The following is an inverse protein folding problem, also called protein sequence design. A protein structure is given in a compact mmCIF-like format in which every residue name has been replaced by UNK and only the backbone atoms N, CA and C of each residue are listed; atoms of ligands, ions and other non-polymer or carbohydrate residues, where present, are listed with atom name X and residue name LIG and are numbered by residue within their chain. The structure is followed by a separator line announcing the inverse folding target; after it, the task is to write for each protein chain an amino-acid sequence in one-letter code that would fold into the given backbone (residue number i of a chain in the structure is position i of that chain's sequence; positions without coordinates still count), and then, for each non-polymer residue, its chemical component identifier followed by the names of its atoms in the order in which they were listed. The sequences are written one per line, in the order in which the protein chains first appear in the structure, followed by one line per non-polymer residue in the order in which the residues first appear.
data_IF_404354259513
#
_entry.id   IF_404354259513
#
_cell.length_a   1.000
_cell.length_b   1.000
_cell.length_c   1.000
_cell.angle_alpha   90.00
_cell.angle_beta   90.00
_cell.angle_gamma   90.00
#
_symmetry.space_group_name_H-M   'P 1'
#
loop_
_entity.id
_entity.type
_entity.pdbx_description
1 polymer ?
#
# COMPACT_ATOMS: atom_id res chain seq x y z
N UNK A 1 4.78 23.11 -14.18
CA UNK A 1 4.52 23.18 -12.22
C UNK A 1 3.00 22.20 -12.53
N UNK A 2 3.21 20.74 -12.71
CA UNK A 2 2.19 19.74 -12.42
C UNK A 2 2.48 18.93 -11.22
N UNK A 3 0.98 19.16 -10.18
CA UNK A 3 1.45 18.40 -8.92
C UNK A 3 0.89 17.29 -9.25
N UNK A 4 1.72 16.53 -8.84
CA UNK A 4 1.37 14.58 -9.38
C UNK A 4 -0.19 14.81 -8.49
N UNK A 5 -0.55 13.93 -8.91
CA UNK A 5 -2.60 13.82 -8.41
C UNK A 5 -2.40 12.49 -7.56
N UNK A 6 -2.55 12.65 -6.42
CA UNK A 6 -2.35 11.35 -5.41
C UNK A 6 -3.71 10.26 -6.34
N UNK A 7 -2.90 9.01 -6.66
CA UNK A 7 -3.87 8.01 -7.30
C UNK A 7 -3.47 6.86 -6.37
N UNK A 8 -4.10 5.97 -6.97
CA UNK A 8 -4.02 3.94 -6.11
C UNK A 8 -2.55 3.63 -6.11
N UNK A 9 -1.97 3.00 -5.59
CA UNK A 9 -0.96 2.16 -5.31
C UNK A 9 -0.77 1.24 -6.73
N UNK A 10 -0.98 2.17 -7.64
CA UNK A 10 -0.29 1.27 -9.14
C UNK A 10 0.90 0.66 -9.32
N UNK A 11 1.05 -0.58 -9.05
CA UNK A 11 2.43 -0.72 -9.28
C UNK A 11 2.39 -1.11 -10.60
N UNK A 12 2.68 -0.28 -11.57
CA UNK A 12 2.82 0.08 -13.70
C UNK A 12 3.75 -1.11 -13.43
N UNK A 13 3.48 -2.21 -14.08
CA UNK A 13 4.66 -2.67 -14.66
C UNK A 13 5.35 -1.78 -15.97
N UNK A 14 6.30 -1.38 -15.39
CA UNK A 14 6.76 -0.34 -16.58
C UNK A 14 6.89 -1.17 -18.09
N UNK A 15 6.84 -0.88 -19.06
CA UNK A 15 6.89 -1.15 -19.90
C UNK A 15 8.13 -1.12 -20.44
N UNK A 16 9.14 -0.30 -19.66
CA UNK A 16 10.76 -0.64 -19.69
C UNK A 16 10.96 -1.21 -18.45
N UNK A 17 11.89 -2.09 -18.65
CA UNK A 17 12.03 -3.40 -17.53
C UNK A 17 13.16 -2.23 -16.66
N UNK A 18 13.23 -0.87 -16.22
CA UNK A 18 14.42 0.02 -15.82
C UNK A 18 13.92 0.62 -15.21
N UNK A 19 12.29 0.57 -14.36
CA UNK A 19 12.40 1.30 -13.41
C UNK A 19 12.70 0.36 -12.13
N UNK A 20 13.17 1.24 -10.97
CA UNK A 20 14.17 0.40 -10.20
C UNK A 20 12.66 0.46 -8.88
N UNK A 21 12.14 -0.36 -8.43
CA UNK A 21 11.44 -1.43 -8.05
C UNK A 21 11.17 -0.01 -6.37
N UNK A 22 9.86 -0.21 -6.20
CA UNK A 22 9.45 0.74 -5.09
C UNK A 22 9.97 0.43 -3.70
N UNK A 23 10.06 1.41 -3.03
CA UNK A 23 10.86 1.38 -1.91
C UNK A 23 9.97 1.96 -0.65
N UNK A 24 9.94 0.68 0.07
CA UNK A 24 8.84 1.12 1.51
C UNK A 24 9.69 0.79 2.52
N UNK A 25 9.67 1.68 3.59
CA UNK A 25 9.91 1.30 4.40
C UNK A 25 8.71 1.62 5.98
N UNK A 26 9.13 1.20 7.40
CA UNK A 26 8.39 1.25 8.11
C UNK A 26 8.60 2.30 9.29
N UNK A 27 7.75 3.06 9.90
CA UNK A 27 8.40 3.81 10.52
C UNK A 27 7.22 4.54 11.41
N UNK A 28 7.33 4.56 13.34
CA UNK A 28 6.03 4.66 13.76
C UNK A 28 4.91 3.79 13.77
N UNK A 29 5.08 2.53 13.43
CA UNK A 29 4.23 1.50 13.27
C UNK A 29 3.38 2.20 11.70
N UNK A 30 3.82 2.99 10.92
CA UNK A 30 3.35 2.94 9.54
C UNK A 30 4.06 2.96 8.35
N UNK A 31 3.19 2.30 7.09
CA UNK A 31 4.16 1.84 6.30
C UNK A 31 4.31 2.79 5.05
N UNK A 32 5.34 3.73 4.59
CA UNK A 32 5.82 5.08 3.64
C UNK A 32 6.49 4.26 2.63
N UNK A 33 5.76 4.98 1.48
CA UNK A 33 6.17 4.74 -0.08
C UNK A 33 7.24 6.02 -0.17
N UNK A 34 8.88 5.53 -0.54
CA UNK A 34 10.16 6.55 -1.10
C UNK A 34 9.65 6.54 -2.01
N UNK A 35 9.06 8.23 -2.74
CA UNK A 35 9.44 8.54 -4.37
C UNK A 35 10.39 8.97 -4.61
N UNK A 36 10.67 9.49 -4.15
CA UNK A 36 12.00 10.25 -4.14
C UNK A 36 13.00 10.81 -2.66
N UNK A 37 14.19 11.49 -2.96
CA UNK A 37 14.66 11.93 -1.63
C UNK A 37 13.94 12.81 -0.96
N UNK A 38 13.20 13.58 -1.05
CA UNK A 38 12.31 14.92 -0.81
C UNK A 38 11.13 14.46 -0.32
N UNK A 39 10.52 13.21 -0.83
CA UNK A 39 8.94 13.20 -0.91
C UNK A 39 8.87 11.40 -0.77
N UNK A 40 8.10 11.53 0.44
CA UNK A 40 7.63 10.25 0.93
C UNK A 40 5.91 10.58 1.20
N UNK A 41 5.40 9.19 1.28
CA UNK A 41 3.77 9.15 1.30
C UNK A 41 3.45 8.11 1.76
N UNK A 42 2.10 8.59 2.81
CA UNK A 42 1.96 7.56 3.67
C UNK A 42 1.36 6.23 2.91
N UNK A 43 1.30 4.45 3.27
CA UNK A 43 0.29 3.80 2.76
C UNK A 43 -0.57 3.48 3.47
N UNK A 44 -1.97 3.89 3.25
CA UNK A 44 -3.38 3.43 4.20
C UNK A 44 -3.73 2.51 3.99
N UNK A 45 -4.61 1.84 4.62
CA UNK A 45 -4.98 0.46 4.47
C UNK A 45 -6.96 1.09 4.39
N UNK A 46 -7.31 0.75 3.38
CA UNK A 46 -8.57 1.14 3.19
C UNK A 46 -9.22 -0.12 3.00
N UNK A 47 -10.68 -0.37 3.64
CA UNK A 47 -12.09 -1.54 3.47
C UNK A 47 -12.68 -1.48 1.94
N UNK A 48 -12.17 -1.84 0.81
CA UNK A 48 -12.59 -1.93 -0.15
C UNK A 48 -14.28 -2.32 -0.12
N UNK A 49 -14.79 -3.53 0.59
CA UNK A 49 -16.06 -4.23 0.75
C UNK A 49 -16.74 -3.39 1.56
N UNK A 50 -16.77 -2.83 2.49
CA UNK A 50 -17.79 -2.58 3.07
C UNK A 50 -18.28 -3.25 4.11
N UNK A 51 -17.59 -4.91 4.17
CA UNK A 51 -17.83 -5.71 5.29
C UNK A 51 -16.41 -5.90 5.89
N UNK A 52 -16.65 -6.21 7.05
CA UNK A 52 -15.39 -5.75 8.14
C UNK A 52 -14.07 -6.75 7.91
N UNK A 53 -14.07 -7.97 7.20
CA UNK A 53 -13.29 -8.54 6.85
C UNK A 53 -11.95 -8.44 5.75
N UNK A 54 -12.25 -8.82 4.21
CA UNK A 54 -11.49 -8.37 3.09
C UNK A 54 -12.07 -8.28 1.97
N UNK A 55 -11.56 -8.18 0.66
CA UNK A 55 -9.90 -7.85 0.51
C UNK A 55 -9.65 -6.31 1.55
N UNK A 56 -8.91 -5.50 1.90
CA UNK A 56 -8.27 -4.34 2.09
C UNK A 56 -7.10 -4.15 0.90
N UNK A 57 -7.43 -2.69 0.92
CA UNK A 57 -6.96 -1.88 -0.68
C UNK A 57 -5.59 -1.39 -0.08
N UNK A 58 -4.69 -0.54 -0.57
CA UNK A 58 -3.76 -0.22 -0.29
C UNK A 58 -3.56 1.34 -1.21
N UNK A 59 -3.46 1.96 -0.20
CA UNK A 59 -3.67 3.36 -1.09
C UNK A 59 -2.58 4.75 -0.01
N UNK A 60 -1.72 5.24 -1.20
CA UNK A 60 -1.48 6.49 -1.41
C UNK A 60 -2.46 7.84 -0.68
N UNK A 61 -1.48 8.37 0.63
CA UNK A 61 -2.08 9.62 1.17
C UNK A 61 -1.32 10.63 1.22
N UNK A 62 -1.79 11.71 1.68
CA UNK A 62 -1.06 12.54 2.55
C UNK A 62 -0.61 12.78 3.66
N UNK A 63 -1.88 11.67 4.77
CA UNK A 63 -1.80 12.08 5.71
C UNK A 63 -2.41 10.43 6.23
N UNK A 64 -2.06 10.08 7.33
CA UNK A 64 -2.20 8.74 7.95
C UNK A 64 -3.71 8.23 8.04
N UNK A 65 -4.14 7.37 7.09
CA UNK A 65 -5.87 7.53 7.24
C UNK A 65 -5.96 6.11 7.18
N UNK A 66 -7.37 5.57 6.87
CA UNK A 66 -7.85 4.20 7.49
C UNK A 66 -7.88 3.69 8.23
N UNK A 67 -7.64 2.08 8.06
CA UNK A 67 -7.33 1.27 9.27
C UNK A 67 -6.01 1.88 9.89
N UNK A 68 -6.08 2.31 11.20
CA UNK A 68 -4.63 2.66 11.64
C UNK A 68 -4.33 1.51 12.86
N UNK A 69 -4.93 0.97 13.75
CA UNK A 69 -5.26 -0.43 14.81
C UNK A 69 -4.25 -1.31 14.17
N UNK A 70 -4.01 -2.00 13.01
CA UNK A 70 -2.77 -2.97 13.01
C UNK A 70 -1.00 -2.40 12.84
N UNK A 71 -0.47 -3.62 12.67
CA UNK A 71 0.87 -3.43 12.95
C UNK A 71 1.45 -4.10 11.46
N UNK A 72 2.42 -3.36 10.75
CA UNK A 72 3.31 -3.16 10.03
C UNK A 72 4.53 -4.12 10.41
N UNK A 73 5.11 -5.29 9.67
CA UNK A 73 6.21 -5.73 10.02
C UNK A 73 6.91 -6.21 9.06
N UNK A 74 8.10 -6.37 8.38
CA UNK A 74 9.41 -7.04 7.45
C UNK A 74 9.23 -8.64 8.28
N UNK A 75 8.81 -9.55 7.68
CA UNK A 75 9.45 -11.20 8.18
C UNK A 75 10.03 -11.70 6.96
N UNK A 76 11.28 -11.51 6.62
CA UNK A 76 12.28 -11.85 5.73
C UNK A 76 12.09 -10.72 4.79
N UNK A 77 12.15 -10.69 3.55
CA UNK A 77 11.37 -10.10 2.38
C UNK A 77 10.09 -10.16 2.21
N UNK A 78 9.48 -10.43 3.20
CA UNK A 78 8.05 -10.12 2.63
C UNK A 78 7.16 -9.14 3.80
N UNK A 79 6.25 -8.21 3.44
CA UNK A 79 5.42 -7.37 4.06
C UNK A 79 4.71 -7.91 4.76
N UNK A 80 4.28 -7.55 5.82
CA UNK A 80 3.16 -8.44 6.92
C UNK A 80 2.22 -6.88 7.56
N UNK A 81 0.70 -7.49 7.34
CA UNK A 81 -0.20 -6.11 8.28
C UNK A 81 -0.57 -7.37 9.31
N UNK A 82 -0.50 -7.07 9.99
CA UNK A 82 -1.05 -8.02 11.53
C UNK A 82 -2.28 -7.00 12.04
N UNK A 83 -3.73 -7.39 12.28
CA UNK A 83 -4.79 -7.07 12.63
C UNK A 83 -4.91 -7.14 14.31
N UNK A 84 -5.55 -6.28 14.91
CA UNK A 84 -6.08 -6.86 16.30
C UNK A 84 -6.69 -8.22 16.05
N UNK A 85 -6.55 -9.05 16.95
CA UNK A 85 -6.90 -10.26 17.18
C UNK A 85 -6.26 -11.58 16.74
N UNK A 86 -5.08 -10.99 15.97
CA UNK A 86 -4.31 -11.90 15.69
C UNK A 86 -4.53 -12.33 13.95
N UNK A 87 -5.56 -11.81 13.22
CA UNK A 87 -5.47 -11.51 11.90
C UNK A 87 -4.71 -11.22 10.85
N UNK A 88 -3.80 -11.79 10.05
CA UNK A 88 -3.17 -11.28 9.19
C UNK A 88 -3.06 -11.79 7.64
N UNK A 89 -2.80 -10.89 6.69
CA UNK A 89 -2.70 -10.94 5.54
C UNK A 89 -1.25 -11.98 4.77
N UNK A 90 -0.87 -12.55 6.21
CA UNK A 90 -0.16 -13.37 5.75
C UNK A 90 1.47 -13.46 5.05
N UNK A 91 1.59 -12.14 4.51
CA UNK A 91 2.16 -11.67 3.47
C UNK A 91 1.73 -11.98 1.65
N UNK A 92 0.55 -12.05 2.08
CA UNK A 92 0.27 -12.02 0.57
C UNK A 92 -0.68 -10.78 0.28
N UNK A 93 -0.38 -10.39 -1.47
CA UNK A 93 -0.97 -9.55 -1.77
C UNK A 93 -1.36 -10.06 -3.02
N UNK A 94 -2.04 -9.12 -3.77
CA UNK A 94 -3.57 -8.52 -5.04
C UNK A 94 -2.90 -7.89 -5.93
N UNK A 95 -2.66 -7.91 -6.86
CA UNK A 95 -2.70 -7.08 -7.73
C UNK A 95 -3.61 -7.23 -8.96
N UNK A 96 -4.63 -6.21 -8.50
CA UNK A 96 -6.07 -6.36 -9.21
C UNK A 96 -6.45 -5.12 -10.14
N UNK A 97 -7.16 -5.18 -11.41
CA UNK A 97 -7.60 -3.63 -12.28
C UNK A 97 -8.79 -3.62 -11.39
N UNK A 98 -9.15 -2.20 -11.45
CA UNK A 98 -10.30 -1.23 -11.22
C UNK A 98 -11.04 -0.83 -11.94
N UNK A 99 -12.33 -0.52 -11.88
CA UNK A 99 -13.36 -0.33 -13.09
C UNK A 99 -12.52 0.81 -13.39
N UNK A 100 -11.63 1.63 -13.23
CA UNK A 100 -10.77 2.88 -13.86
C UNK A 100 -9.93 2.39 -15.00
N UNK A 101 -9.89 0.86 -14.86
CA UNK A 101 -8.52 0.20 -15.94
C UNK A 101 -7.41 0.35 -15.08
N UNK A 102 -6.86 1.20 -14.25
CA UNK A 102 -5.88 1.03 -13.44
C UNK A 102 -5.43 -0.18 -12.27
N UNK A 103 -4.28 -0.72 -12.28
CA UNK A 103 -3.68 -1.76 -11.27
C UNK A 103 -3.98 -0.80 -9.71
N UNK A 104 -3.78 -1.67 -8.96
CA UNK A 104 -4.24 -1.52 -7.30
C UNK A 104 -3.35 -2.74 -6.27
N UNK A 105 -3.23 -2.72 -5.65
CA UNK A 105 -2.70 -3.53 -4.49
C UNK A 105 -3.91 -3.87 -3.59
N UNK A 106 -4.03 -5.44 -3.39
CA UNK A 106 -5.01 -5.93 -2.09
C UNK A 106 -4.38 -6.50 -1.29
N UNK A 107 -4.58 -6.72 -0.12
CA UNK A 107 -4.51 -7.76 0.76
C UNK A 107 -5.78 -8.24 1.55
#
# INVERSE_FOLDING_TARGET
NETGQIANLSVMPSSSHRAAPPLFYINQNQLWLLVNETTVYPVNIHNSTGIHELPMQLILGKKRAGITNGIWRWKATQLYYDLPGGKSNQGLYFHCILDSGLFNVFM
#
